data_IF_756250149166
#
_entry.id   IF_756250149166
#
_cell.length_a   1.000
_cell.length_b   1.000
_cell.length_c   1.000
_cell.angle_alpha   90.00
_cell.angle_beta   90.00
_cell.angle_gamma   90.00
#
_symmetry.space_group_name_H-M   'P 1'
#
loop_
_entity.id
_entity.type
_entity.pdbx_description
1 polymer ?
#
# COMPACT_ATOMS: atom_id res chain seq x y z
N UNK A 1 -6.20 -2.79 -16.58
CA UNK A 1 -4.95 -3.26 -17.51
C UNK A 1 -3.78 -3.70 -17.39
N UNK A 2 -3.13 -4.73 -17.67
CA UNK A 2 -2.04 -5.57 -17.17
C UNK A 2 -1.24 -6.01 -18.07
N UNK A 3 -0.20 -6.12 -18.67
CA UNK A 3 0.90 -6.37 -19.63
C UNK A 3 2.14 -6.60 -19.10
N UNK A 4 2.76 -7.43 -20.00
CA UNK A 4 4.65 -7.57 -20.20
C UNK A 4 5.05 -7.57 -20.88
N UNK A 5 6.74 -7.09 -21.23
CA UNK A 5 7.12 -7.52 -22.65
C UNK A 5 8.19 -7.77 -22.22
N UNK A 6 9.76 -7.83 -22.91
CA UNK A 6 11.03 -8.79 -22.35
C UNK A 6 11.55 -7.69 -20.77
N UNK A 7 11.60 -6.89 -20.79
CA UNK A 7 12.09 -5.96 -19.56
C UNK A 7 10.72 -5.19 -18.87
N UNK A 8 10.08 -4.74 -19.76
CA UNK A 8 8.62 -4.29 -18.86
C UNK A 8 7.71 -4.90 -18.18
N UNK A 9 7.35 -4.91 -17.10
CA UNK A 9 5.97 -5.43 -16.74
C UNK A 9 5.26 -4.03 -15.97
N UNK A 10 3.85 -4.21 -16.04
CA UNK A 10 2.88 -2.78 -15.81
C UNK A 10 1.44 -3.48 -15.45
N UNK A 11 0.64 -3.07 -14.22
CA UNK A 11 -0.90 -3.58 -13.60
C UNK A 11 -1.49 -1.81 -13.87
N UNK A 12 -2.69 -1.58 -14.60
CA UNK A 12 -3.20 -0.47 -14.21
C UNK A 12 -4.90 -0.47 -13.61
N UNK A 13 -5.13 0.25 -12.61
CA UNK A 13 -6.53 -0.15 -12.01
C UNK A 13 -6.94 1.40 -12.08
N UNK A 14 -8.52 1.55 -12.59
CA UNK A 14 -9.02 2.85 -12.31
C UNK A 14 -11.02 2.12 -11.31
N UNK A 15 -11.11 2.41 -10.33
CA UNK A 15 -12.32 2.03 -9.99
C UNK A 15 -13.29 3.32 -9.72
N UNK A 16 -14.37 3.29 -10.00
CA UNK A 16 -15.25 4.45 -9.24
C UNK A 16 -16.85 3.80 -8.91
N UNK A 17 -17.15 4.15 -7.80
CA UNK A 17 -18.43 3.98 -6.89
C UNK A 17 -19.57 5.17 -6.98
N UNK A 18 -20.67 4.66 -7.05
CA UNK A 18 -21.57 5.60 -7.07
C UNK A 18 -22.61 4.65 -7.20
N UNK A 19 -23.84 5.75 -6.32
CA UNK A 19 -25.33 5.56 -6.00
C UNK A 19 -25.75 6.09 -4.86
N UNK A 20 -26.13 5.78 -3.85
CA UNK A 20 -26.84 5.63 -2.64
C UNK A 20 -26.54 5.18 -1.18
N UNK A 21 -26.35 6.07 -0.08
CA UNK A 21 -26.51 5.06 0.58
C UNK A 21 -27.14 5.96 2.35
N UNK A 22 -28.28 5.50 2.28
CA UNK A 22 -28.91 6.14 3.24
C UNK A 22 -29.98 7.75 2.61
N UNK A 23 -29.36 9.27 2.99
CA UNK A 23 -29.48 9.95 2.68
C UNK A 23 -28.58 10.66 1.55
N UNK A 24 -27.39 9.70 1.87
CA UNK A 24 -25.95 10.34 1.16
C UNK A 24 -26.16 9.81 -0.42
N UNK A 25 -24.99 10.48 -1.42
CA UNK A 25 -24.42 10.29 -2.50
C UNK A 25 -23.40 9.34 -2.36
N UNK A 26 -23.37 8.82 -2.76
CA UNK A 26 -21.83 8.00 -3.48
C UNK A 26 -21.10 8.51 -4.14
N UNK A 27 -19.82 9.35 -4.31
CA UNK A 27 -19.15 9.15 -5.37
C UNK A 27 -17.37 9.24 -4.72
N UNK A 28 -17.00 8.19 -5.16
CA UNK A 28 -15.24 7.96 -4.74
C UNK A 28 -15.16 7.12 -5.82
N UNK A 29 -13.84 6.86 -5.86
CA UNK A 29 -12.66 6.61 -6.99
C UNK A 29 -11.43 5.95 -6.44
N UNK A 30 -11.14 4.98 -7.01
CA UNK A 30 -9.40 4.71 -6.50
C UNK A 30 -8.35 4.35 -7.93
N UNK A 31 -7.17 5.20 -7.86
CA UNK A 31 -6.39 4.47 -9.52
C UNK A 31 -5.15 3.66 -8.56
N UNK A 32 -4.85 2.91 -9.22
CA UNK A 32 -3.95 2.35 -9.11
C UNK A 32 -2.68 2.31 -10.09
N UNK A 33 -1.55 1.95 -10.34
CA UNK A 33 -0.65 2.39 -11.12
C UNK A 33 0.60 1.41 -10.67
N UNK A 34 1.54 0.29 -11.11
CA UNK A 34 2.48 -0.18 -10.90
C UNK A 34 3.28 -0.42 -12.55
N UNK A 35 4.62 -0.35 -12.36
CA UNK A 35 5.69 -0.45 -13.27
C UNK A 35 6.66 -1.33 -12.35
N UNK A 36 7.39 -2.02 -13.60
CA UNK A 36 8.51 -2.83 -13.13
C UNK A 36 9.22 -2.84 -14.63
N UNK A 37 10.81 -2.36 -13.99
CA UNK A 37 11.65 -2.86 -15.21
C UNK A 37 12.62 -3.97 -14.83
N UNK A 38 13.04 -5.24 -15.63
CA UNK A 38 14.21 -5.90 -15.67
C UNK A 38 15.36 -5.56 -15.42
N UNK A 39 16.67 -5.89 -15.37
CA UNK A 39 17.75 -5.67 -16.09
C UNK A 39 18.10 -7.58 -15.61
N UNK A 40 18.27 -8.38 -16.89
CA UNK A 40 18.56 -9.80 -16.53
C UNK A 40 19.86 -9.82 -16.98
N UNK A 41 20.80 -8.64 -17.30
CA UNK A 41 21.67 -8.95 -18.04
C UNK A 41 22.95 -8.89 -17.27
N UNK A 42 22.60 -8.13 -15.89
CA UNK A 42 23.50 -7.41 -14.58
C UNK A 42 23.30 -8.36 -13.80
N UNK A 43 24.65 -8.81 -12.76
CA UNK A 43 24.29 -9.59 -11.31
C UNK A 43 23.27 -9.75 -10.70
N UNK A 44 22.41 -10.68 -10.15
CA UNK A 44 21.05 -10.99 -9.02
C UNK A 44 19.87 -10.59 -9.72
N UNK A 45 19.97 -10.04 -11.65
CA UNK A 45 18.63 -9.70 -12.18
C UNK A 45 17.55 -9.09 -11.20
N UNK A 46 18.17 -7.84 -11.27
CA UNK A 46 17.37 -6.69 -10.55
C UNK A 46 16.01 -6.22 -11.19
N UNK A 47 14.86 -5.96 -10.79
CA UNK A 47 13.92 -5.45 -11.23
C UNK A 47 13.36 -4.38 -10.36
N UNK A 48 13.21 -3.27 -10.88
CA UNK A 48 13.12 -1.99 -10.42
C UNK A 48 11.54 -1.78 -10.37
N UNK A 49 10.96 -1.37 -9.38
CA UNK A 49 9.36 -1.57 -9.16
C UNK A 49 8.88 -0.22 -8.52
N UNK A 50 7.77 0.77 -8.98
CA UNK A 50 7.28 1.93 -8.59
C UNK A 50 5.87 1.08 -8.27
N UNK A 51 5.04 1.08 -7.85
CA UNK A 51 3.90 1.40 -7.27
C UNK A 51 3.25 2.75 -6.94
N UNK A 52 2.93 3.14 -7.47
CA UNK A 52 1.31 4.51 -7.51
C UNK A 52 0.06 4.09 -7.14
N UNK A 53 -0.29 4.72 -5.75
CA UNK A 53 -2.03 4.56 -5.73
C UNK A 53 -2.80 5.68 -4.99
N UNK A 54 -3.95 6.01 -5.73
CA UNK A 54 -4.87 7.18 -4.77
C UNK A 54 -6.22 6.57 -4.39
N UNK A 55 -6.93 6.33 -3.45
CA UNK A 55 -7.97 6.63 -2.64
C UNK A 55 -8.67 7.73 -2.39
N UNK A 56 -9.70 7.80 -3.02
CA UNK A 56 -10.30 9.12 -2.47
C UNK A 56 -10.94 9.12 -1.30
N UNK A 57 -10.95 10.21 -0.79
CA UNK A 57 -10.95 10.66 0.69
C UNK A 57 -12.25 11.83 0.92
N UNK A 58 -13.06 12.01 1.66
CA UNK A 58 -14.27 13.13 1.74
C UNK A 58 -13.49 14.27 2.17
N UNK A 59 -14.67 15.31 0.66
CA UNK A 59 -13.52 16.43 0.46
C UNK A 59 -14.54 17.66 1.55
N UNK A 60 -15.43 17.38 1.68
CA UNK A 60 -16.66 18.31 2.26
C UNK A 60 -17.39 17.22 3.40
N UNK A 61 -16.99 16.95 4.79
CA UNK A 61 -17.69 16.29 5.85
C UNK A 61 -19.03 17.32 6.17
N UNK A 62 -20.43 16.90 5.63
CA UNK A 62 -21.25 17.16 5.68
C UNK A 62 -22.42 18.42 4.74
N UNK A 63 -21.60 17.45 3.43
CA UNK A 63 -22.60 18.41 2.26
C UNK A 63 -23.28 17.34 1.64
N UNK A 64 -23.74 16.23 2.55
CA UNK A 64 -24.54 14.82 2.03
C UNK A 64 -23.86 14.02 1.03
N UNK A 65 -22.75 14.11 1.03
CA UNK A 65 -21.88 13.03 -0.17
C UNK A 65 -20.86 12.04 0.58
N UNK A 66 -20.86 10.92 0.19
CA UNK A 66 -19.50 9.96 0.93
C UNK A 66 -18.83 10.09 -0.19
N UNK A 67 -17.69 10.65 -0.31
CA UNK A 67 -16.32 10.76 -0.66
C UNK A 67 -15.36 10.21 -0.71
N UNK A 68 -15.38 9.09 0.47
CA UNK A 68 -14.11 8.24 0.87
C UNK A 68 -14.50 7.53 0.36
N UNK A 69 -13.89 6.38 -0.59
CA UNK A 69 -13.61 5.14 -1.10
C UNK A 69 -13.65 3.98 -0.48
N UNK A 70 -14.60 3.18 -0.62
CA UNK A 70 -14.76 1.76 0.39
C UNK A 70 -14.12 0.75 -0.53
N UNK A 71 -13.05 0.21 -0.08
CA UNK A 71 -12.93 -1.46 -0.76
C UNK A 71 -13.83 -2.41 -0.70
N UNK A 72 -14.24 -2.94 -1.36
CA UNK A 72 -15.48 -4.33 -1.28
C UNK A 72 -14.94 -5.48 -0.45
N UNK A 73 -13.31 -5.61 -1.07
CA UNK A 73 -12.59 -6.55 -1.05
C UNK A 73 -11.30 -6.59 -0.54
N UNK A 74 -10.78 -6.45 0.34
CA UNK A 74 -9.25 -6.27 0.81
C UNK A 74 -8.65 -7.42 1.17
N UNK A 75 -8.15 -8.21 -0.29
CA UNK A 75 -7.59 -9.22 0.06
C UNK A 75 -6.38 -9.34 0.22
N UNK A 76 -5.69 -9.40 1.27
CA UNK A 76 -4.24 -9.81 1.23
C UNK A 76 -3.24 -8.50 1.61
N UNK A 77 -2.15 -8.39 2.37
CA UNK A 77 -0.98 -7.67 2.33
C UNK A 77 -1.20 -6.50 0.88
N UNK A 78 -1.46 -5.13 0.46
CA UNK A 78 -1.63 -4.17 0.00
C UNK A 78 -0.49 -3.73 -0.75
N UNK A 79 0.07 -2.51 1.01
CA UNK A 79 1.27 -1.87 0.73
C UNK A 79 2.24 -2.49 1.64
N UNK A 80 2.24 -3.53 2.68
CA UNK A 80 2.71 -4.43 3.30
C UNK A 80 1.82 -5.40 4.03
N UNK A 81 2.62 -6.57 4.88
CA UNK A 81 2.08 -7.64 5.69
C UNK A 81 1.53 -6.74 6.86
N UNK A 82 2.30 -5.84 7.25
CA UNK A 82 1.51 -5.29 8.61
C UNK A 82 0.28 -4.27 8.37
N UNK A 83 -0.11 -4.23 6.90
CA UNK A 83 -1.37 -3.72 6.99
C UNK A 83 -1.88 -2.68 7.68
N UNK A 84 -0.95 -1.30 7.98
CA UNK A 84 -1.11 -0.08 8.74
C UNK A 84 -2.67 0.37 8.34
N UNK A 85 -2.77 0.65 6.88
CA UNK A 85 -3.55 1.38 6.92
C UNK A 85 -4.34 0.83 5.51
N UNK A 86 -6.15 1.18 5.76
CA UNK A 86 -6.86 0.96 4.41
C UNK A 86 -6.75 1.48 3.20
N UNK A 87 -6.96 1.02 2.19
CA UNK A 87 -7.39 1.61 0.63
C UNK A 87 -8.78 2.57 1.16
N UNK A 88 -8.75 3.84 1.56
CA UNK A 88 -8.67 4.72 2.31
C UNK A 88 -9.22 6.22 2.31
N UNK A 89 -8.98 6.95 1.81
CA UNK A 89 -8.27 8.59 2.05
C UNK A 89 -6.79 8.62 1.84
N UNK A 90 -6.32 8.18 0.97
CA UNK A 90 -4.61 7.54 0.84
C UNK A 90 -4.16 7.74 -0.14
N UNK A 91 -2.76 8.40 -0.29
CA UNK A 91 -1.82 8.07 -1.33
C UNK A 91 -1.02 7.66 -1.20
N UNK A 92 -0.23 6.50 -1.81
CA UNK A 92 0.84 5.92 -1.55
C UNK A 92 1.71 5.97 -2.88
N UNK A 93 3.07 6.18 -2.84
CA UNK A 93 4.30 6.20 -4.06
C UNK A 93 5.16 5.14 -3.10
N UNK A 94 5.35 3.84 -4.02
CA UNK A 94 6.10 2.34 -3.17
C UNK A 94 7.27 2.26 -4.04
N UNK A 95 8.63 2.80 -4.19
CA UNK A 95 9.68 2.40 -4.98
C UNK A 95 10.11 0.78 -4.18
N UNK A 96 10.69 0.08 -5.23
CA UNK A 96 10.68 -0.92 -4.64
C UNK A 96 11.73 -1.49 -5.86
N UNK A 97 13.19 -2.65 -5.20
CA UNK A 97 14.00 -3.58 -6.43
C UNK A 97 14.42 -4.66 -5.52
N UNK A 98 13.34 -5.69 -6.01
CA UNK A 98 13.47 -6.90 -6.13
C UNK A 98 15.03 -7.38 -6.90
N UNK A 99 15.75 -8.83 -6.26
CA UNK A 99 17.17 -9.22 -6.40
C UNK A 99 16.91 -10.82 -5.84
N UNK A 100 17.53 -11.47 -7.35
CA UNK A 100 17.48 -12.73 -6.94
C UNK A 100 18.91 -13.51 -6.48
N UNK A 101 18.38 -13.38 -5.51
CA UNK A 101 20.69 -14.17 -4.77
C UNK A 101 20.55 -15.03 -5.29
N UNK A 102 19.98 -16.16 -5.20
CA UNK A 102 19.55 -17.33 -6.24
C UNK A 102 18.40 -18.31 -7.12
N UNK A 103 18.55 -18.49 -7.88
CA UNK A 103 17.40 -19.19 -8.41
C UNK A 103 16.08 -19.27 -7.41
N UNK A 104 16.14 -19.65 -6.37
CA UNK A 104 14.98 -20.00 -5.29
C UNK A 104 15.07 -19.26 -4.17
N UNK A 105 16.12 -17.73 -4.26
CA UNK A 105 16.21 -16.73 -3.46
C UNK A 105 16.05 -15.58 -3.42
N UNK A 106 14.86 -14.54 -3.06
CA UNK A 106 14.71 -13.24 -3.71
C UNK A 106 14.96 -12.51 -2.18
N UNK A 107 15.22 -11.42 -2.55
CA UNK A 107 15.42 -10.41 -1.46
C UNK A 107 14.44 -8.67 -2.34
N UNK A 108 13.75 -8.06 -1.74
CA UNK A 108 13.31 -7.19 -2.06
C UNK A 108 12.83 -6.44 -1.04
N UNK A 109 14.32 -5.30 -0.95
CA UNK A 109 14.03 -4.10 -0.02
C UNK A 109 12.61 -3.33 -0.81
N UNK A 110 12.27 -2.15 -0.20
CA UNK A 110 11.09 -1.22 -0.59
C UNK A 110 11.16 -0.26 0.47
N UNK A 111 10.26 0.66 0.18
CA UNK A 111 9.98 1.98 0.70
C UNK A 111 8.64 2.35 0.19
N UNK A 112 7.39 2.28 1.62
CA UNK A 112 6.38 3.32 1.16
C UNK A 112 6.46 4.48 1.86
N UNK A 113 5.95 5.41 1.03
CA UNK A 113 5.47 7.11 1.50
C UNK A 113 3.78 6.86 1.41
N UNK A 114 3.02 7.74 2.34
CA UNK A 114 2.00 7.94 2.73
C UNK A 114 1.35 9.10 2.81
N UNK A 115 0.16 9.79 1.99
CA UNK A 115 -0.56 11.00 2.37
C UNK A 115 -2.03 10.67 3.05
N UNK A 116 -2.47 11.41 3.18
CA UNK A 116 -3.98 11.61 3.12
C UNK A 116 -4.46 12.07 1.42
N UNK A 117 -5.43 11.80 1.60
CA UNK A 117 -6.07 12.29 -0.43
C UNK A 117 -6.75 13.77 0.46
N UNK A 118 -7.76 13.69 1.11
CA UNK A 118 -8.28 14.59 1.68
C UNK A 118 -8.06 14.98 3.31
N UNK A 119 -7.22 16.18 3.31
CA UNK A 119 -6.93 16.93 4.64
C UNK A 119 -8.30 16.71 5.62
N UNK A 120 -9.51 17.21 5.04
CA UNK A 120 -10.78 17.27 6.05
C UNK A 120 -10.77 15.64 6.11
N UNK A 121 -10.67 14.42 5.53
CA UNK A 121 -11.01 13.13 5.92
C UNK A 121 -10.16 12.71 6.61
N UNK A 122 -10.49 11.65 7.37
CA UNK A 122 -9.26 10.78 8.42
C UNK A 122 -8.74 9.64 7.89
N UNK A 123 -7.71 8.82 8.61
CA UNK A 123 -6.87 8.03 8.21
C UNK A 123 -7.56 6.65 9.06
N UNK A 124 -7.76 5.68 8.13
CA UNK A 124 -8.57 4.57 8.13
C UNK A 124 -7.23 2.99 8.40
N UNK A 125 -7.12 1.98 9.37
CA UNK A 125 -7.09 1.28 9.65
C UNK A 125 -7.87 -0.02 8.61
N UNK A 126 -7.92 -1.23 8.57
CA UNK A 126 -8.69 -2.19 7.55
C UNK A 126 -10.10 -2.39 8.54
N UNK A 127 -10.12 -1.95 9.78
CA UNK A 127 -10.84 -2.43 10.60
C UNK A 127 -11.33 -1.02 11.27
N UNK A 128 -10.60 0.23 11.57
CA UNK A 128 -11.33 1.18 11.72
C UNK A 128 -10.78 2.46 11.30
N UNK A 129 -11.64 3.44 12.00
CA UNK A 129 -10.86 4.70 11.79
C UNK A 129 -9.99 5.18 13.33
N UNK A 130 -8.71 5.05 12.45
CA UNK A 130 -7.15 5.48 13.58
C UNK A 130 -7.96 7.32 14.01
N UNK A 131 -7.66 8.52 13.20
CA UNK A 131 -7.64 9.50 13.42
C UNK A 131 -8.79 10.47 12.71
N UNK A 132 -9.11 10.87 13.33
CA UNK A 132 -10.48 12.20 12.34
C UNK A 132 -9.13 12.88 11.67
N UNK A 133 -9.90 13.73 10.79
CA UNK A 133 -9.45 14.68 9.97
C UNK A 133 -9.41 15.67 10.71
N UNK A 134 -10.16 16.04 11.28
CA UNK A 134 -10.27 17.30 12.02
C UNK A 134 -8.99 17.85 12.79
N UNK A 135 -8.07 16.51 13.27
CA UNK A 135 -6.99 16.70 14.23
C UNK A 135 -5.83 17.90 13.68
N UNK A 136 -5.63 17.57 12.37
CA UNK A 136 -4.47 18.50 11.67
C UNK A 136 -4.90 18.40 10.30
N UNK A 137 -4.13 19.40 9.60
CA UNK A 137 -4.46 19.67 8.61
C UNK A 137 -3.36 19.49 7.46
N UNK A 138 -1.83 18.45 8.11
CA UNK A 138 -0.88 18.46 7.43
C UNK A 138 -1.41 16.44 6.80
N UNK A 139 -1.08 16.76 5.41
CA UNK A 139 -1.36 15.79 4.70
C UNK A 139 -0.59 14.20 4.76
N UNK A 140 0.87 14.42 5.30
CA UNK A 140 1.80 13.37 4.88
C UNK A 140 1.55 12.40 6.42
N UNK A 141 1.22 11.70 6.23
CA UNK A 141 1.18 10.27 7.20
C UNK A 141 2.45 9.74 7.96
N UNK A 142 3.46 9.67 6.84
CA UNK A 142 4.83 8.72 7.48
C UNK A 142 5.19 8.09 5.97
N UNK A 143 6.56 7.18 6.15
CA UNK A 143 6.95 5.89 5.51
C UNK A 143 7.30 5.19 6.05
N UNK A 144 7.14 4.11 5.56
CA UNK A 144 7.64 2.88 6.02
C UNK A 144 8.93 2.34 4.83
N UNK A 145 10.00 1.84 5.58
CA UNK A 145 11.06 1.35 4.92
C UNK A 145 10.99 0.00 5.50
N UNK A 146 10.93 -1.16 4.71
CA UNK A 146 12.02 -2.59 4.80
C UNK A 146 12.31 -3.60 3.67
N UNK A 147 11.93 -5.02 3.91
CA UNK A 147 12.36 -5.85 3.25
C UNK A 147 11.95 -6.99 3.46
N UNK A 148 11.40 -8.04 2.40
CA UNK A 148 10.93 -9.41 2.21
C UNK A 148 12.06 -10.07 1.70
N UNK A 149 12.01 -11.04 1.76
CA UNK A 149 13.03 -12.09 1.60
C UNK A 149 11.98 -13.41 1.32
N UNK A 150 11.97 -13.89 -0.05
CA UNK A 150 11.84 -15.13 -0.40
C UNK A 150 12.05 -16.05 -0.98
N UNK A 151 11.91 -17.53 0.01
CA UNK A 151 12.69 -18.66 -0.73
C UNK A 151 12.24 -19.74 -0.71
N UNK A 152 11.84 -20.46 -2.14
CA UNK A 152 11.17 -21.42 -2.59
C UNK A 152 12.16 -22.02 -2.05
N UNK A 153 11.93 -22.84 -1.11
CA UNK A 153 12.72 -24.59 -0.64
C UNK A 153 12.37 -25.40 -0.97
N UNK A 154 11.07 -26.16 -2.14
CA UNK A 154 10.88 -26.88 -2.95
C UNK A 154 9.90 -26.35 -4.11
N UNK A 155 8.77 -27.16 -4.84
CA UNK A 155 8.09 -26.72 -5.36
C UNK A 155 6.61 -26.51 -4.70
N UNK A 156 7.16 -27.26 -3.74
CA UNK A 156 5.61 -27.54 -2.40
C UNK A 156 5.63 -26.27 -1.18
N UNK A 157 6.70 -25.72 -0.80
CA UNK A 157 7.55 -25.24 0.25
C UNK A 157 7.95 -23.88 -0.23
N UNK A 158 7.36 -22.67 0.37
CA UNK A 158 8.12 -21.26 0.54
C UNK A 158 7.88 -20.51 1.63
N UNK A 159 9.02 -20.76 2.08
CA UNK A 159 9.65 -19.66 3.08
C UNK A 159 8.92 -18.11 3.07
N UNK A 160 8.97 -17.54 3.79
CA UNK A 160 8.60 -15.76 3.81
C UNK A 160 8.68 -15.35 5.14
N UNK A 161 9.44 -14.12 4.73
CA UNK A 161 10.06 -13.14 6.10
C UNK A 161 10.01 -11.96 5.48
N UNK A 162 9.57 -11.01 6.32
CA UNK A 162 8.90 -9.78 6.32
C UNK A 162 9.13 -9.05 7.47
N UNK A 163 10.28 -7.72 7.41
CA UNK A 163 10.49 -6.71 8.21
C UNK A 163 10.58 -5.36 7.58
N UNK A 164 9.52 -4.72 8.54
CA UNK A 164 8.89 -3.03 8.04
C UNK A 164 9.26 -2.20 9.49
N UNK A 165 9.71 -1.12 9.11
CA UNK A 165 10.13 -0.45 10.16
C UNK A 165 8.56 1.03 9.35
N UNK A 166 7.96 1.96 10.77
CA UNK A 166 7.42 2.85 10.07
C UNK A 166 7.80 4.08 10.87
N UNK A 167 7.89 4.98 10.40
CA UNK A 167 8.30 6.65 10.48
C UNK A 167 7.05 7.76 10.86
N UNK A 168 6.71 7.61 11.61
CA UNK A 168 5.37 8.99 11.68
C UNK A 168 5.79 10.30 11.23
N UNK A 169 4.59 10.67 10.07
CA UNK A 169 4.63 11.74 9.34
C UNK A 169 4.09 13.01 10.46
N UNK A 170 4.30 13.73 9.73
CA UNK A 170 3.54 15.42 10.47
C UNK A 170 2.49 15.20 11.10
N UNK A 171 0.79 14.79 9.95
CA UNK A 171 -0.08 14.51 10.40
C UNK A 171 -0.28 13.79 11.95
N UNK A 172 0.52 12.42 12.14
CA UNK A 172 0.31 11.21 13.20
C UNK A 172 1.07 12.07 14.02
N UNK A 173 2.18 13.14 14.58
CA UNK A 173 2.97 13.40 15.16
C UNK A 173 2.00 14.84 15.69
N UNK A 174 0.88 15.23 14.88
CA UNK A 174 0.55 16.28 15.32
C UNK A 174 -1.12 15.79 16.15
N UNK A 175 -1.00 14.33 15.73
CA UNK A 175 -2.66 13.65 16.24
C UNK A 175 -2.70 12.41 16.90
N UNK A 176 -1.11 11.93 17.34
CA UNK A 176 -1.30 10.85 17.96
C UNK A 176 0.05 11.36 18.57
N UNK A 177 0.33 9.90 19.34
CA UNK A 177 1.68 10.11 20.00
C UNK A 177 2.80 10.23 19.05
N UNK A 178 2.64 10.04 17.91
CA UNK A 178 3.95 10.32 16.65
C UNK A 178 5.24 9.71 17.06
N UNK A 179 5.06 7.82 17.27
CA UNK A 179 6.01 7.03 17.71
C UNK A 179 6.29 5.99 16.56
N UNK A 180 7.45 5.90 16.11
CA UNK A 180 7.55 4.96 14.86
C UNK A 180 7.52 3.65 15.44
N UNK A 181 7.02 2.73 14.64
CA UNK A 181 6.39 1.19 14.93
C UNK A 181 7.59 -0.07 14.01
N UNK A 182 8.33 -1.16 14.53
CA UNK A 182 8.64 -2.00 14.26
C UNK A 182 7.57 -3.30 14.04
N UNK A 183 7.59 -3.76 13.08
CA UNK A 183 6.53 -4.95 12.18
C UNK A 183 7.77 -6.47 11.51
N UNK A 184 7.43 -7.53 12.76
CA UNK A 184 8.16 -8.96 11.60
C UNK A 184 6.93 -9.58 11.96
N UNK A 185 7.39 -10.53 10.27
CA UNK A 185 6.63 -11.78 10.22
C UNK A 185 7.48 -12.75 9.26
N UNK A 186 6.73 -13.74 9.57
CA UNK A 186 7.75 -15.08 8.81
C UNK A 186 6.54 -16.31 9.07
N UNK A 187 6.49 -17.36 7.93
CA UNK A 187 5.50 -17.91 7.40
C UNK A 187 6.25 -18.94 6.48
N UNK A 188 5.47 -19.94 6.55
CA UNK A 188 5.59 -20.86 5.15
C UNK A 188 4.16 -21.07 4.73
N UNK A 189 3.91 -20.83 3.43
CA UNK A 189 3.24 -21.40 2.38
C UNK A 189 3.77 -22.72 1.86
N UNK A 190 2.56 -23.71 1.93
CA UNK A 190 2.71 -24.94 1.66
C UNK A 190 1.32 -25.02 0.49
N UNK A 191 1.70 -25.24 -0.81
CA UNK A 191 1.13 -25.94 -1.49
C UNK A 191 1.11 -27.18 -2.66
N UNK A 192 -0.05 -28.12 -2.19
CA UNK A 192 -0.58 -29.27 -2.74
C UNK A 192 -1.03 -29.42 -3.65
#
# INVERSE_FOLDING_TARGET
MWGSTEHWDYNEEAIFQFGNFRSKDIRAWAVSTEAGYRLDSILLGPRFGLRAVAFSGNQNPGDGRLGTFNSLNEKGPYFSYAEWFARRNLISVQPSVQLNLTKNLSFTPNTAFFWRESTRDGLYSPSSLIVTGQKSDASYIGNQTGAQLQWKLNRHLTFMMDYEHFFPGEFLKQSTAGRSVDYFTAWLDLRL
#
